data_IF_868579963363
#
_entry.id   IF_868579963363
#
_cell.length_a   1.000
_cell.length_b   1.000
_cell.length_c   1.000
_cell.angle_alpha   90.00
_cell.angle_beta   90.00
_cell.angle_gamma   90.00
#
_symmetry.space_group_name_H-M   'P 1'
#
loop_
_entity.id
_entity.type
_entity.pdbx_description
1 polymer ?
#
# COMPACT_ATOMS: atom_id res chain seq x y z
N UNK A 1 -8.96 5.92 2.61
CA UNK A 1 -9.95 4.95 2.43
C UNK A 1 -11.54 5.53 2.04
N UNK A 2 -12.30 6.77 1.98
CA UNK A 2 -13.27 6.91 1.66
C UNK A 2 -12.71 7.07 -0.26
N UNK A 3 -11.54 7.72 -0.46
CA UNK A 3 -11.22 7.71 -2.00
C UNK A 3 -11.52 6.45 -2.49
N UNK A 4 -11.05 5.53 -1.96
CA UNK A 4 -9.97 3.97 -2.68
C UNK A 4 -11.79 3.41 -2.75
N UNK A 5 -12.42 3.21 -1.46
CA UNK A 5 -14.02 2.66 -1.40
C UNK A 5 -14.86 3.03 -1.56
N UNK A 6 -15.39 4.02 -1.72
CA UNK A 6 -16.52 4.86 -1.90
C UNK A 6 -16.26 5.28 -3.42
N UNK A 7 -15.43 6.24 -3.55
CA UNK A 7 -15.35 7.26 -5.15
C UNK A 7 -14.87 6.31 -5.75
N UNK A 8 -13.69 5.25 -5.94
CA UNK A 8 -13.33 4.03 -6.58
C UNK A 8 -12.16 4.82 -7.46
N UNK A 9 -11.60 5.72 -6.60
CA UNK A 9 -10.39 6.21 -6.93
C UNK A 9 -9.14 5.50 -7.18
N UNK A 10 -8.74 4.94 -8.75
CA UNK A 10 -7.74 4.47 -8.62
C UNK A 10 -6.36 4.54 -8.71
N UNK A 11 -5.93 5.79 -7.94
CA UNK A 11 -4.36 6.24 -8.16
C UNK A 11 -4.40 7.08 -6.14
N UNK A 12 -4.58 5.85 -5.29
CA UNK A 12 -4.50 6.82 -4.04
C UNK A 12 -3.37 6.05 -3.52
N UNK A 13 -2.82 6.30 -2.79
CA UNK A 13 -1.77 5.99 -1.36
C UNK A 13 -1.47 6.48 -0.47
N UNK A 14 -2.02 5.66 0.62
CA UNK A 14 -2.52 6.46 1.78
C UNK A 14 -1.39 6.01 2.50
N UNK A 15 -0.22 7.01 2.67
CA UNK A 15 0.73 7.20 3.60
C UNK A 15 0.87 6.60 4.60
N UNK A 16 -0.08 7.22 5.66
CA UNK A 16 -0.61 7.51 6.91
C UNK A 16 -1.34 6.13 7.26
N UNK A 17 -1.24 5.16 6.29
CA UNK A 17 -2.05 3.76 6.88
C UNK A 17 -0.88 2.86 7.30
N UNK A 18 -0.81 2.39 8.97
CA UNK A 18 -0.02 1.34 9.29
C UNK A 18 0.36 0.26 8.84
N UNK A 19 -0.94 -0.43 8.25
CA UNK A 19 -0.69 -1.41 7.13
C UNK A 19 0.07 -1.11 6.31
N UNK A 20 -0.15 0.10 5.30
CA UNK A 20 0.62 -0.01 4.16
C UNK A 20 2.22 0.51 4.45
N UNK A 21 2.63 1.25 5.69
CA UNK A 21 3.80 1.60 6.53
C UNK A 21 4.69 0.35 6.79
N UNK A 22 3.58 -0.98 7.51
CA UNK A 22 4.09 -2.39 7.41
C UNK A 22 4.42 -3.15 6.41
N UNK A 23 3.43 -3.28 5.47
CA UNK A 23 3.98 -3.94 4.07
C UNK A 23 4.70 -3.30 3.09
N UNK A 24 5.23 -2.00 3.39
CA UNK A 24 6.16 -1.88 2.50
C UNK A 24 7.35 -1.49 2.87
N UNK A 25 7.57 -1.62 4.01
CA UNK A 25 9.06 -1.50 5.30
C UNK A 25 9.15 -2.95 4.82
N UNK A 26 8.45 -4.72 4.98
CA UNK A 26 8.50 -5.82 4.90
C UNK A 26 9.01 -6.03 3.84
N UNK A 27 8.65 -5.51 2.50
CA UNK A 27 8.70 -6.03 1.04
C UNK A 27 9.66 -5.25 0.09
N UNK A 28 10.08 -3.81 0.85
CA UNK A 28 10.66 -3.05 0.09
C UNK A 28 12.56 -2.65 0.95
N UNK A 29 11.93 -2.73 2.44
CA UNK A 29 13.14 -2.57 2.83
C UNK A 29 13.69 -2.59 4.33
N UNK A 30 13.73 -4.47 3.88
CA UNK A 30 14.22 -5.77 4.88
C UNK A 30 13.59 -5.13 6.57
N UNK A 31 12.62 -5.24 6.70
CA UNK A 31 11.61 -4.40 7.65
C UNK A 31 12.13 -3.46 8.70
N UNK A 32 13.46 -2.40 7.84
CA UNK A 32 13.60 -1.39 8.34
C UNK A 32 12.53 -0.23 8.10
N UNK A 33 12.84 0.91 9.25
CA UNK A 33 11.75 2.04 8.77
C UNK A 33 11.86 2.90 7.95
N UNK A 34 10.41 2.96 6.90
CA UNK A 34 10.78 3.89 5.62
C UNK A 34 10.30 5.55 5.76
N UNK A 35 11.33 6.54 5.53
CA UNK A 35 10.05 7.42 5.34
C UNK A 35 9.42 7.94 4.57
N UNK A 36 7.89 8.87 4.68
CA UNK A 36 7.50 8.85 3.49
C UNK A 36 7.83 9.48 2.16
N UNK A 37 8.70 9.93 1.76
CA UNK A 37 9.42 10.20 0.73
C UNK A 37 9.99 8.85 -0.19
N UNK A 38 10.77 8.22 0.93
CA UNK A 38 11.25 6.76 -0.14
C UNK A 38 9.89 6.19 -0.49
N UNK A 39 8.73 5.88 0.28
CA UNK A 39 7.63 5.21 0.15
C UNK A 39 6.98 5.92 -0.98
N UNK A 40 6.75 7.20 -0.88
CA UNK A 40 6.04 7.67 -2.64
C UNK A 40 7.20 7.55 -3.67
N UNK A 41 8.36 7.58 -3.53
CA UNK A 41 9.45 7.67 -4.73
C UNK A 41 9.00 6.03 -5.06
N UNK A 42 9.17 4.91 -3.91
CA UNK A 42 8.64 3.30 -4.46
C UNK A 42 7.11 3.10 -5.10
N UNK A 43 6.62 3.81 -5.10
CA UNK A 43 5.18 3.74 -5.68
C UNK A 43 5.14 5.09 -6.40
N UNK A 44 6.31 5.29 -7.65
CA UNK A 44 5.66 6.07 -8.27
C UNK A 44 4.91 5.28 -9.80
N UNK A 45 5.96 4.36 -10.20
CA UNK A 45 5.98 3.41 -10.66
C UNK A 45 4.74 2.48 -11.27
N UNK A 46 3.67 2.97 -10.18
CA UNK A 46 2.55 2.26 -9.97
C UNK A 46 1.13 2.66 -10.08
N UNK A 47 1.70 4.25 -10.69
CA UNK A 47 1.02 4.76 -11.07
C UNK A 47 0.12 4.26 -12.69
N UNK A 48 -1.25 4.79 -12.87
CA UNK A 48 -1.84 5.29 -12.41
C UNK A 48 -2.60 4.11 -11.19
N UNK A 49 -2.46 3.10 -11.05
CA UNK A 49 -3.17 2.37 -10.37
C UNK A 49 -2.66 1.93 -8.81
N UNK A 50 -1.75 3.05 -8.08
CA UNK A 50 -1.62 2.74 -6.83
C UNK A 50 -2.53 1.97 -5.77
N UNK A 51 -3.96 2.27 -5.98
CA UNK A 51 -5.12 1.87 -5.30
C UNK A 51 -5.22 0.16 -5.64
N UNK A 52 -4.23 -0.12 -6.45
CA UNK A 52 -4.63 -2.04 -6.61
C UNK A 52 -3.21 -2.18 -5.79
N UNK A 53 -1.94 -1.51 -5.55
CA UNK A 53 -1.30 -1.84 -5.45
C UNK A 53 -1.23 -2.27 -3.93
N UNK A 54 -1.63 -1.32 -3.38
CA UNK A 54 -2.35 -0.92 -2.00
C UNK A 54 -3.02 -2.00 -1.42
N UNK A 55 -3.79 -2.41 -2.52
CA UNK A 55 -5.05 -3.69 -2.17
C UNK A 55 -3.68 -5.13 -1.86
N UNK A 56 -3.00 -4.98 -2.80
CA UNK A 56 -1.92 -6.45 -2.60
C UNK A 56 -1.49 -6.25 -1.39
N UNK A 57 -0.76 -5.08 -1.21
CA UNK A 57 -0.32 -5.34 0.05
C UNK A 57 -0.57 -5.19 1.97
N UNK A 58 -1.83 -4.38 1.61
CA UNK A 58 -2.67 -4.95 2.39
C UNK A 58 -3.15 -6.90 2.86
N UNK A 59 -3.11 -7.49 1.86
CA UNK A 59 -3.46 -8.56 1.37
C UNK A 59 -2.09 -9.80 1.71
N UNK A 60 -0.96 -8.94 1.38
CA UNK A 60 -0.01 -9.50 1.59
C UNK A 60 0.68 -10.01 3.38
N UNK A 61 -0.13 -8.89 4.35
CA UNK A 61 0.00 -8.71 5.67
C UNK A 61 -1.39 -9.75 6.22
N UNK A 62 -1.80 -10.50 5.52
CA UNK A 62 -2.87 -11.69 5.80
C UNK A 62 -2.11 -12.92 6.08
N UNK A 63 -2.78 -13.08 7.19
CA UNK A 63 -1.74 -14.82 7.87
C UNK A 63 -2.78 -15.98 6.66
N UNK A 64 -3.74 -15.83 6.41
CA UNK A 64 -4.40 -16.17 5.64
C UNK A 64 -4.96 -16.08 4.11
N UNK A 65 -5.52 -16.48 3.39
CA UNK A 65 -6.18 -16.22 2.14
C UNK A 65 -7.78 -15.71 2.46
N UNK A 66 -7.93 -14.40 2.61
CA UNK A 66 -9.29 -14.24 2.54
C UNK A 66 -10.10 -14.93 1.83
N UNK A 67 -11.27 -15.89 1.52
CA UNK A 67 -12.30 -16.17 1.05
C UNK A 67 -13.14 -14.83 0.52
N UNK A 68 -13.74 -14.72 -0.53
CA UNK A 68 -14.98 -13.92 -1.39
C UNK A 68 -15.91 -14.04 -1.34
#
# INVERSE_FOLDING_TARGET
MFLIFHLLRPDVLPLGDIGIQKAMRLHFNDRNPMSEDAMRAKAEPWRPWRSVAVWYLWRSLDPHPVDY
#
